data_IF_747585479904
#
_entry.id   IF_747585479904
#
_cell.length_a   1.000
_cell.length_b   1.000
_cell.length_c   1.000
_cell.angle_alpha   90.00
_cell.angle_beta   90.00
_cell.angle_gamma   90.00
#
_symmetry.space_group_name_H-M   'P 1'
#
loop_
_entity.id
_entity.type
_entity.pdbx_description
1 polymer ?
#
# COMPACT_ATOMS: atom_id res chain seq x y z
N UNK A 1 -23.30 -4.25 4.33
CA UNK A 1 -23.04 -3.62 2.67
C UNK A 1 -21.92 -2.73 2.60
N UNK A 2 -21.32 -2.69 1.14
CA UNK A 2 -20.03 -1.92 1.12
C UNK A 2 -20.49 -0.53 1.34
N UNK A 3 -19.68 0.46 1.67
CA UNK A 3 -19.30 1.93 2.03
C UNK A 3 -18.64 2.62 0.36
N UNK A 4 -19.09 3.59 0.22
CA UNK A 4 -19.00 4.81 -1.10
C UNK A 4 -17.46 4.44 -0.97
N UNK A 5 -16.90 3.17 -2.21
CA UNK A 5 -16.07 3.46 -2.75
C UNK A 5 -14.81 1.97 -2.25
N UNK A 6 -15.98 1.58 -0.91
CA UNK A 6 -14.98 0.11 -0.57
C UNK A 6 -15.03 -0.92 -1.03
N UNK A 7 -16.43 -1.31 -2.31
CA UNK A 7 -16.27 -2.09 -3.18
C UNK A 7 -15.37 -2.01 -4.09
N UNK A 8 -14.58 -0.59 -4.74
CA UNK A 8 -14.40 -0.24 -5.89
C UNK A 8 -12.78 -0.46 -5.59
N UNK A 9 -12.23 -0.01 -4.20
CA UNK A 9 -10.78 -0.81 -3.71
C UNK A 9 -10.78 -2.07 -3.22
N UNK A 10 -11.66 -2.93 -2.93
CA UNK A 10 -11.77 -4.64 -2.75
C UNK A 10 -11.79 -5.20 -4.49
N UNK A 11 -12.51 -4.93 -5.19
CA UNK A 11 -12.47 -5.04 -6.73
C UNK A 11 -11.09 -5.36 -7.30
N UNK A 12 -10.21 -3.74 -6.66
CA UNK A 12 -9.05 -3.37 -7.58
C UNK A 12 -7.93 -4.05 -7.03
N UNK A 13 -8.35 -4.20 -5.64
CA UNK A 13 -7.07 -4.72 -4.83
C UNK A 13 -7.25 -7.02 -4.92
N UNK A 14 -8.14 -7.39 -5.13
CA UNK A 14 -8.71 -8.23 -5.73
C UNK A 14 -7.75 -8.78 -6.70
N UNK A 15 -8.26 -8.23 -7.97
CA UNK A 15 -7.70 -8.35 -8.91
C UNK A 15 -6.40 -8.59 -8.89
N UNK A 16 -5.42 -7.47 -8.35
CA UNK A 16 -4.07 -7.16 -8.23
C UNK A 16 -3.46 -8.45 -7.51
N UNK A 17 -4.03 -9.13 -6.51
CA UNK A 17 -4.02 -10.06 -5.31
C UNK A 17 -3.14 -11.28 -6.07
N UNK A 18 -4.32 -11.36 -7.63
CA UNK A 18 -4.21 -12.71 -8.17
C UNK A 18 -3.05 -12.67 -8.71
N UNK A 19 -2.02 -11.21 -9.06
CA UNK A 19 -1.36 -11.19 -10.37
C UNK A 19 0.48 -11.08 -9.76
N UNK A 20 0.61 -12.73 -9.01
CA UNK A 20 2.26 -13.15 -9.33
C UNK A 20 2.02 -14.12 -10.58
N UNK A 21 0.91 -14.62 -10.71
CA UNK A 21 0.74 -15.89 -12.29
C UNK A 21 -0.61 -14.92 -13.17
N UNK A 22 0.35 -14.77 -14.37
CA UNK A 22 -1.18 -14.88 -15.15
C UNK A 22 -2.33 -16.26 -14.89
N UNK A 23 -2.92 -16.48 -14.07
CA UNK A 23 -3.93 -17.21 -14.20
C UNK A 23 -4.83 -17.02 -14.58
N UNK A 24 -5.07 -17.60 -15.98
CA UNK A 24 -5.77 -17.99 -17.35
C UNK A 24 -7.18 -18.91 -16.04
N UNK A 25 -8.09 -18.31 -15.48
CA UNK A 25 -9.15 -18.77 -15.41
C UNK A 25 -10.32 -18.47 -16.67
N UNK A 26 -10.05 -18.49 -18.05
CA UNK A 26 -11.14 -18.38 -18.75
C UNK A 26 -12.38 -17.86 -18.98
N UNK A 27 -12.85 -17.32 -18.21
CA UNK A 27 -14.37 -16.83 -18.30
C UNK A 27 -14.52 -15.83 -18.49
N UNK A 28 -15.81 -15.38 -19.68
CA UNK A 28 -15.86 -14.36 -20.32
C UNK A 28 -16.49 -13.29 -19.29
N UNK A 29 -16.62 -12.05 -19.78
CA UNK A 29 -17.25 -10.55 -18.66
C UNK A 29 -16.30 -10.38 -17.80
N UNK A 30 -17.28 -10.50 -16.98
CA UNK A 30 -17.10 -10.33 -15.18
C UNK A 30 -17.14 -11.49 -14.34
N UNK A 31 -16.98 -12.67 -15.01
CA UNK A 31 -16.67 -13.89 -14.54
C UNK A 31 -15.84 -14.13 -13.68
N UNK A 32 -14.06 -13.38 -14.12
CA UNK A 32 -13.65 -13.63 -12.78
C UNK A 32 -13.55 -12.47 -11.78
N UNK A 33 -14.52 -11.88 -11.60
CA UNK A 33 -15.31 -10.63 -10.86
C UNK A 33 -15.80 -11.56 -10.09
N UNK A 34 -16.95 -12.29 -10.93
CA UNK A 34 -18.01 -12.84 -10.20
C UNK A 34 -17.79 -13.85 -9.09
N UNK A 35 -16.37 -15.12 -9.58
CA UNK A 35 -15.56 -15.96 -8.95
C UNK A 35 -15.07 -15.78 -7.73
N UNK A 36 -14.50 -14.39 -7.96
CA UNK A 36 -13.21 -13.82 -6.62
C UNK A 36 -14.57 -13.49 -5.30
N UNK A 37 -15.42 -12.98 -6.24
CA UNK A 37 -16.36 -12.08 -4.84
C UNK A 37 -18.06 -12.85 -4.71
N UNK A 38 -18.08 -13.96 -5.54
CA UNK A 38 -19.03 -15.12 -5.16
C UNK A 38 -20.28 -14.74 -5.29
N UNK A 39 -20.81 -13.36 -5.73
CA UNK A 39 -22.17 -12.71 -5.65
C UNK A 39 -23.72 -13.78 -5.58
N UNK A 40 -24.17 -13.19 -4.33
CA UNK A 40 -24.80 -14.35 -3.36
C UNK A 40 -26.56 -13.93 -4.02
N UNK A 41 -26.70 -13.11 -4.99
CA UNK A 41 -28.24 -13.14 -5.57
C UNK A 41 -28.02 -11.72 -6.57
N UNK A 42 -29.11 -11.52 -7.64
CA UNK A 42 -28.53 -10.39 -8.95
C UNK A 42 -28.91 -9.18 -8.31
N UNK A 43 -28.82 -8.58 -7.32
CA UNK A 43 -28.13 -7.34 -6.72
C UNK A 43 -26.79 -6.83 -6.54
N UNK A 44 -26.31 -8.09 -6.03
CA UNK A 44 -25.30 -8.04 -5.98
C UNK A 44 -24.23 -8.06 -7.62
N UNK A 45 -24.97 -9.29 -7.84
CA UNK A 45 -24.02 -9.45 -9.37
C UNK A 45 -23.93 -7.82 -10.07
N UNK A 46 -25.52 -6.88 -9.97
CA UNK A 46 -25.46 -6.16 -10.66
C UNK A 46 -24.60 -4.54 -9.81
N UNK A 47 -24.45 -4.75 -8.42
CA UNK A 47 -23.27 -3.95 -7.57
C UNK A 47 -21.92 -3.79 -8.47
N UNK A 48 -21.81 -5.28 -8.47
CA UNK A 48 -20.33 -5.41 -8.88
C UNK A 48 -19.91 -5.35 -10.28
N UNK A 49 -21.06 -5.45 -11.18
CA UNK A 49 -21.16 -4.81 -12.46
C UNK A 49 -21.19 -3.42 -13.05
N UNK A 50 -21.02 -2.47 -12.00
CA UNK A 50 -21.72 -1.31 -12.06
C UNK A 50 -20.15 -0.63 -11.22
N UNK A 51 -19.38 -1.71 -10.42
CA UNK A 51 -18.39 -1.07 -9.90
C UNK A 51 -17.32 -1.43 -10.66
N UNK A 52 -17.00 -2.13 -11.08
CA UNK A 52 -16.19 -2.67 -12.20
C UNK A 52 -16.22 -1.94 -13.87
N UNK A 53 -17.51 -1.56 -14.12
CA UNK A 53 -17.47 -0.67 -15.09
C UNK A 53 -17.16 0.89 -15.10
N UNK A 54 -17.29 0.84 -13.72
CA UNK A 54 -16.70 2.34 -13.27
C UNK A 54 -15.01 2.25 -12.68
N UNK A 55 -14.69 1.50 -12.76
CA UNK A 55 -13.15 1.32 -12.69
C UNK A 55 -12.42 1.16 -13.75
N UNK A 56 -13.35 0.57 -14.72
CA UNK A 56 -12.89 0.90 -16.52
C UNK A 56 -13.16 1.90 -16.60
N UNK A 57 -14.31 2.91 -16.78
CA UNK A 57 -14.29 4.30 -17.25
C UNK A 57 -13.21 5.45 -16.84
N UNK A 58 -12.77 5.01 -15.60
CA UNK A 58 -11.78 5.88 -14.69
C UNK A 58 -10.60 5.04 -15.18
N UNK A 59 -10.23 3.85 -16.26
CA UNK A 59 -9.16 3.72 -16.38
C UNK A 59 -7.99 2.91 -15.38
N UNK A 60 -8.70 2.46 -14.57
CA UNK A 60 -8.38 1.58 -13.31
C UNK A 60 -7.89 0.58 -13.82
N UNK A 61 -8.99 0.14 -14.38
CA UNK A 61 -9.44 -1.22 -15.10
C UNK A 61 -8.87 -1.71 -16.73
N UNK A 62 -8.40 -2.06 -17.54
CA UNK A 62 -8.65 -2.29 -18.76
C UNK A 62 -9.61 -3.87 -19.13
N UNK A 63 -10.80 -3.84 -19.70
CA UNK A 63 -11.52 -5.34 -20.36
C UNK A 63 -11.07 -5.13 -21.52
N UNK A 64 -10.84 -6.32 -22.04
CA UNK A 64 -10.93 -6.84 -23.57
C UNK A 64 -10.68 -8.27 -23.61
N UNK A 65 -11.12 -8.33 -24.76
CA UNK A 65 -11.42 -9.95 -25.72
C UNK A 65 -10.17 -10.13 -26.16
N UNK A 66 -9.40 -11.63 -25.57
CA UNK A 66 -8.68 -12.09 -26.46
C UNK A 66 -8.72 -14.01 -26.04
N UNK A 67 -8.56 -14.83 -27.47
CA UNK A 67 -8.78 -15.94 -27.61
C UNK A 67 -10.66 -16.30 -27.41
N UNK A 68 -11.76 -15.75 -27.63
CA UNK A 68 -12.84 -15.54 -27.32
C UNK A 68 -13.17 -15.22 -25.63
N UNK A 69 -12.21 -14.84 -24.81
CA UNK A 69 -12.39 -15.00 -23.26
C UNK A 69 -12.25 -13.07 -22.73
N UNK A 70 -13.17 -12.43 -22.09
CA UNK A 70 -13.11 -11.40 -21.16
C UNK A 70 -11.43 -11.51 -20.37
N UNK A 71 -10.70 -10.32 -20.52
CA UNK A 71 -9.68 -10.57 -19.84
C UNK A 71 -9.84 -9.11 -19.12
N UNK A 72 -9.50 -9.17 -17.21
CA UNK A 72 -9.55 -8.20 -16.94
C UNK A 72 -8.32 -7.58 -16.21
N UNK A 73 -7.88 -6.76 -16.72
CA UNK A 73 -6.82 -6.46 -16.25
C UNK A 73 -6.84 -4.86 -15.35
N UNK A 74 -5.28 -5.13 -14.62
CA UNK A 74 -5.03 -3.91 -13.50
C UNK A 74 -4.13 -2.69 -14.63
N UNK A 75 -4.55 -1.39 -14.97
CA UNK A 75 -3.77 -0.88 -15.74
C UNK A 75 -2.62 -0.16 -14.46
N UNK A 76 -1.60 0.66 -15.51
CA UNK A 76 -0.43 0.83 -14.59
C UNK A 76 -1.16 2.38 -13.02
N UNK A 77 -2.44 2.94 -14.25
CA UNK A 77 -3.01 3.42 -13.04
C UNK A 77 -3.55 2.87 -12.21
N UNK A 78 -4.04 1.89 -12.13
CA UNK A 78 -4.71 1.07 -11.52
C UNK A 78 -4.18 0.75 -10.37
N UNK A 79 -2.81 0.04 -10.73
CA UNK A 79 -1.65 0.16 -9.95
C UNK A 79 -1.50 1.31 -8.80
N UNK A 80 -1.19 2.08 -9.46
CA UNK A 80 -0.73 3.20 -8.81
C UNK A 80 -1.88 3.62 -7.30
N UNK A 81 -3.13 3.47 -8.06
CA UNK A 81 -4.42 3.80 -6.98
C UNK A 81 -4.50 2.24 -6.30
N UNK A 82 -3.78 1.05 -6.29
CA UNK A 82 -3.94 0.01 -4.82
C UNK A 82 -2.22 0.71 -4.14
N UNK A 83 -1.49 0.54 -4.71
CA UNK A 83 -0.29 1.62 -3.75
C UNK A 83 -0.87 2.34 -2.67
N UNK A 84 -1.63 3.26 -3.67
CA UNK A 84 -1.93 4.62 -2.73
C UNK A 84 -3.01 3.80 -1.49
N UNK A 85 -4.16 2.81 -2.02
CA UNK A 85 -5.19 2.18 -0.95
C UNK A 85 -3.90 1.50 0.32
N UNK A 86 -2.72 0.93 -0.09
CA UNK A 86 -1.79 0.66 0.77
C UNK A 86 -1.07 1.34 2.35
N UNK A 87 -1.08 2.58 1.51
CA UNK A 87 -0.36 3.49 1.89
C UNK A 87 -1.19 3.91 2.87
N UNK A 88 -2.72 3.91 2.69
CA UNK A 88 -3.79 4.77 3.93
C UNK A 88 -3.92 3.60 4.72
N UNK A 89 -3.85 2.13 4.52
CA UNK A 89 -3.50 0.82 5.82
C UNK A 89 -2.76 1.18 6.25
N UNK A 90 -1.76 1.09 6.02
CA UNK A 90 0.01 1.35 6.65
C UNK A 90 -0.11 1.57 7.88
N UNK A 91 0.40 0.86 8.92
CA UNK A 91 0.97 0.94 9.93
C UNK A 91 2.37 0.39 10.68
N UNK A 92 3.07 0.76 11.26
CA UNK A 92 4.20 -0.17 11.46
C UNK A 92 3.35 -1.01 12.96
N UNK A 93 3.42 -2.48 12.87
CA UNK A 93 2.93 -3.14 14.15
C UNK A 93 3.52 -3.26 15.52
N UNK A 94 3.14 -2.51 16.04
CA UNK A 94 3.87 -2.54 17.68
C UNK A 94 3.62 -4.34 18.56
N UNK A 95 4.93 -5.19 18.58
CA UNK A 95 4.84 -6.23 18.82
C UNK A 95 4.39 -5.86 20.49
N UNK A 96 3.90 -7.34 21.03
CA UNK A 96 3.78 -7.21 22.46
C UNK A 96 5.51 -6.97 23.24
N UNK A 97 6.23 -7.35 22.96
CA UNK A 97 7.97 -7.18 23.36
C UNK A 97 8.61 -6.41 22.36
N UNK A 98 9.55 -5.52 22.44
CA UNK A 98 10.47 -4.84 21.86
C UNK A 98 11.71 -5.71 21.91
N UNK A 99 12.42 -5.44 20.77
CA UNK A 99 13.67 -6.75 20.75
C UNK A 99 14.63 -5.29 21.17
N UNK A 100 15.02 -4.74 21.84
CA UNK A 100 15.83 -3.75 22.01
C UNK A 100 16.59 -2.97 20.82
N UNK A 101 16.23 -3.17 19.81
CA UNK A 101 16.99 -1.97 18.94
C UNK A 101 15.98 -1.05 18.29
N UNK A 102 16.92 0.19 17.92
CA UNK A 102 16.09 0.94 17.18
C UNK A 102 16.05 1.10 15.91
N UNK A 103 15.25 0.78 14.74
CA UNK A 103 15.06 1.31 13.17
C UNK A 103 14.91 2.73 12.79
N UNK A 104 16.49 3.15 12.90
CA UNK A 104 16.72 4.63 12.32
C UNK A 104 16.49 4.72 10.93
N UNK A 105 15.58 5.81 10.91
CA UNK A 105 14.89 5.72 9.11
C UNK A 105 15.75 7.39 8.84
N UNK A 106 16.79 7.39 7.88
CA UNK A 106 17.23 8.21 7.17
C UNK A 106 17.43 8.88 5.87
N UNK A 107 16.69 10.14 5.41
CA UNK A 107 16.51 9.69 4.02
C UNK A 107 17.09 11.87 3.32
N UNK A 108 18.00 11.37 2.01
CA UNK A 108 18.32 12.62 1.67
C UNK A 108 17.83 12.54 0.25
N UNK A 109 16.53 12.84 0.18
CA UNK A 109 15.88 13.20 -1.40
C UNK A 109 16.08 14.53 -1.97
N UNK A 110 16.48 14.07 -3.28
CA UNK A 110 16.87 15.37 -3.91
C UNK A 110 15.91 16.42 -4.27
N UNK A 111 16.05 17.84 -4.06
CA UNK A 111 15.17 18.70 -4.68
C UNK A 111 14.25 18.78 -5.43
N UNK A 112 14.67 18.17 -6.28
CA UNK A 112 14.00 17.94 -7.65
C UNK A 112 12.73 17.20 -7.64
N UNK A 113 12.59 15.88 -6.34
CA UNK A 113 11.62 15.44 -6.03
C UNK A 113 11.34 15.74 -4.61
N UNK A 114 11.13 17.07 -4.15
CA UNK A 114 10.63 17.62 -2.92
C UNK A 114 9.14 17.16 -2.23
N UNK A 115 8.30 16.50 -3.36
CA UNK A 115 7.14 16.32 -2.98
C UNK A 115 7.28 15.08 -2.28
N UNK A 116 8.14 14.19 -2.96
CA UNK A 116 8.11 12.66 -2.49
C UNK A 116 8.67 13.13 -0.99
N UNK A 117 9.54 13.83 -0.87
CA UNK A 117 10.58 13.76 0.55
C UNK A 117 9.22 14.63 1.75
N UNK A 118 8.40 15.36 1.09
CA UNK A 118 7.29 15.73 2.12
C UNK A 118 6.26 15.23 2.13
N UNK A 119 5.71 13.94 1.09
CA UNK A 119 4.61 12.62 1.54
C UNK A 119 5.14 11.68 2.24
N UNK A 120 6.73 11.62 2.32
CA UNK A 120 7.42 10.13 2.69
C UNK A 120 7.52 10.66 4.35
N UNK A 121 7.86 11.99 4.47
CA UNK A 121 8.35 12.75 5.98
C UNK A 121 6.77 12.62 6.51
N UNK A 122 5.69 12.81 5.98
CA UNK A 122 4.34 12.50 6.16
C UNK A 122 3.88 10.98 7.09
N UNK A 123 3.99 10.19 5.73
CA UNK A 123 3.90 9.13 5.84
C UNK A 123 4.66 8.57 7.11
N UNK A 124 6.02 8.86 7.21
CA UNK A 124 6.78 7.94 8.57
C UNK A 124 6.10 8.56 10.08
N UNK A 125 5.48 9.52 9.97
CA UNK A 125 4.92 10.50 11.33
C UNK A 125 3.52 9.33 11.24
N UNK A 126 2.79 8.89 10.19
CA UNK A 126 1.15 8.66 10.19
C UNK A 126 1.05 6.98 10.36
N UNK A 127 2.26 6.68 10.02
CA UNK A 127 2.72 4.92 10.04
C UNK A 127 3.12 4.78 11.74
N UNK A 128 3.71 5.87 12.51
CA UNK A 128 3.64 5.73 14.02
C UNK A 128 5.39 5.77 14.29
N UNK A 129 6.33 6.36 13.05
CA UNK A 129 7.47 6.28 13.43
C UNK A 129 7.73 7.85 14.09
N UNK A 130 8.57 7.90 15.01
CA UNK A 130 8.81 8.90 15.42
C UNK A 130 10.20 9.87 14.79
N UNK A 131 9.85 11.32 14.43
CA UNK A 131 10.82 12.06 14.28
C UNK A 131 11.73 12.78 15.42
N UNK A 132 12.62 12.38 14.86
CA UNK A 132 14.22 13.23 15.59
C UNK A 132 14.51 14.07 14.91
N UNK A 133 14.47 14.45 13.32
CA UNK A 133 15.12 15.41 12.98
C UNK A 133 14.32 15.74 11.22
N UNK A 134 14.76 16.54 10.60
CA UNK A 134 13.87 16.80 9.15
C UNK A 134 13.65 15.64 8.33
N UNK A 135 14.79 15.42 8.09
CA UNK A 135 14.99 13.95 7.53
C UNK A 135 15.12 12.46 8.25
N UNK A 136 15.66 12.65 9.38
CA UNK A 136 15.40 11.43 10.58
C UNK A 136 14.42 11.14 11.06
N UNK A 137 14.22 10.27 11.24
CA UNK A 137 12.78 9.12 12.12
C UNK A 137 13.50 7.99 12.80
N UNK A 138 12.72 7.33 13.79
CA UNK A 138 13.09 6.23 14.74
C UNK A 138 11.57 5.73 14.83
N UNK A 139 11.63 4.10 14.77
CA UNK A 139 11.15 2.88 15.15
C UNK A 139 11.49 2.30 16.23
N UNK A 140 11.02 1.63 17.36
CA UNK A 140 11.77 0.75 17.89
C UNK A 140 10.78 -0.80 17.36
N UNK A 141 10.19 -0.35 16.24
CA UNK A 141 9.55 -1.85 16.24
C UNK A 141 9.63 -1.91 14.46
N UNK A 142 10.10 -3.56 14.09
CA UNK A 142 10.15 -3.61 12.63
C UNK A 142 9.41 -3.06 11.84
N UNK A 143 9.62 -2.11 11.02
CA UNK A 143 9.42 -1.07 10.07
C UNK A 143 9.75 -1.20 8.48
N UNK A 144 10.84 -2.13 8.09
CA UNK A 144 11.89 -2.03 6.78
C UNK A 144 11.22 -2.45 5.76
N UNK A 145 9.86 -3.21 5.87
CA UNK A 145 8.99 -3.38 4.54
C UNK A 145 8.29 -1.73 4.08
N UNK A 146 7.58 -1.50 4.96
CA UNK A 146 6.95 -0.13 5.18
C UNK A 146 8.09 0.93 4.19
N UNK A 147 9.03 1.10 4.88
CA UNK A 147 10.34 1.83 3.92
C UNK A 147 10.97 1.55 2.49
N UNK A 148 10.88 0.31 2.31
CA UNK A 148 11.10 -0.60 1.18
C UNK A 148 10.20 0.14 0.34
N UNK A 149 8.73 -0.30 0.56
CA UNK A 149 7.65 0.23 0.00
C UNK A 149 7.04 1.59 -0.40
N UNK A 150 7.46 2.69 0.66
CA UNK A 150 7.83 4.11 0.19
C UNK A 150 8.58 3.94 -0.17
N UNK A 151 10.02 3.53 -0.30
CA UNK A 151 11.00 4.55 -1.21
C UNK A 151 11.04 3.67 -2.38
N UNK A 152 9.98 2.91 -2.63
CA UNK A 152 9.79 2.13 -4.42
C UNK A 152 8.50 2.84 -4.85
N UNK A 153 7.60 3.24 -3.94
CA UNK A 153 6.33 3.92 -5.02
C UNK A 153 6.83 5.59 -5.11
N UNK A 154 7.71 5.98 -4.51
CA UNK A 154 7.89 7.22 -4.80
C UNK A 154 9.44 7.33 -5.74
N UNK A 155 10.04 6.08 -5.72
CA UNK A 155 11.08 6.06 -6.82
C UNK A 155 12.25 6.68 -5.88
N UNK A 156 12.48 6.61 -4.47
CA UNK A 156 13.81 7.15 -3.98
C UNK A 156 14.26 6.16 -2.92
N UNK A 157 13.85 4.81 -3.11
CA UNK A 157 14.59 3.68 -2.37
C UNK A 157 16.32 3.85 -1.92
N UNK A 158 16.78 4.54 -2.51
CA UNK A 158 18.14 4.71 -2.96
C UNK A 158 18.80 5.97 -2.36
N UNK A 159 17.82 6.65 -1.74
CA UNK A 159 17.96 7.74 -1.34
C UNK A 159 17.53 7.86 0.12
N UNK A 160 17.01 6.36 0.66
CA UNK A 160 16.80 6.44 2.40
C UNK A 160 17.84 5.54 2.69
N UNK A 161 18.42 5.76 4.12
CA UNK A 161 18.97 4.92 4.90
C UNK A 161 18.26 4.22 5.97
N UNK A 162 18.49 2.99 6.03
CA UNK A 162 17.81 2.24 6.99
C UNK A 162 18.66 1.33 8.16
N UNK A 163 18.75 1.52 9.41
CA UNK A 163 19.79 1.27 10.04
C UNK A 163 19.50 0.46 11.68
N UNK A 164 19.85 -0.22 12.37
CA UNK A 164 19.86 -0.58 13.01
C UNK A 164 20.77 -0.12 14.44
N UNK A 165 20.33 0.57 15.47
CA UNK A 165 20.88 0.97 16.47
C UNK A 165 20.60 0.49 17.93
N UNK A 166 21.46 -0.21 18.76
CA UNK A 166 21.24 -0.11 20.31
C UNK A 166 20.92 0.90 21.02
N UNK A 167 21.65 2.16 20.40
CA UNK A 167 22.04 3.44 21.41
C UNK A 167 21.19 4.70 20.31
N UNK A 168 20.98 5.83 20.62
CA UNK A 168 21.48 6.88 20.27
C UNK A 168 21.22 7.96 20.76
N UNK A 169 21.58 9.37 20.98
CA UNK A 169 21.57 10.69 21.59
C UNK A 169 20.13 10.82 21.51
N UNK A 170 19.19 10.92 22.49
CA UNK A 170 18.39 11.56 22.86
C UNK A 170 17.36 10.42 22.43
N UNK A 171 17.33 9.07 22.82
CA UNK A 171 16.55 7.75 22.85
C UNK A 171 15.98 7.81 24.27
N UNK A 172 15.78 8.63 25.03
CA UNK A 172 14.99 9.32 26.19
C UNK A 172 13.65 9.41 25.74
N UNK A 173 13.71 10.57 25.07
CA UNK A 173 12.44 11.05 24.39
C UNK A 173 11.74 9.89 23.89
N UNK A 174 12.10 8.98 23.06
CA UNK A 174 11.96 8.30 21.96
C UNK A 174 11.14 6.68 23.17
N UNK A 175 11.68 6.59 24.23
CA UNK A 175 11.22 5.87 24.71
C UNK A 175 9.74 5.88 25.75
N UNK A 176 10.29 7.75 25.68
CA UNK A 176 9.06 7.83 26.59
C UNK A 176 7.51 7.92 25.32
N UNK A 177 7.78 8.39 24.51
CA UNK A 177 6.94 8.44 23.64
C UNK A 177 5.89 6.78 23.25
N UNK A 178 7.44 6.07 23.41
CA UNK A 178 7.17 4.70 22.60
C UNK A 178 6.41 3.65 24.29
N UNK A 179 6.44 3.86 25.01
CA UNK A 179 6.24 3.73 26.74
C UNK A 179 7.55 2.10 26.91
N UNK A 180 8.78 2.89 26.05
CA UNK A 180 9.54 1.32 26.39
C UNK A 180 10.08 1.15 27.80
N UNK A 181 10.28 0.43 27.99
CA UNK A 181 11.06 -0.18 29.85
C UNK A 181 12.21 -0.34 29.50
#
# INVERSE_FOLDING_TARGET
EYSKGELAKLILLGIAGVGLIIVCVTLPGLGQVYELFKPKNTRDRKRLYRSTRQLEKQKLLRIYRKNGKDIVEVTRLGQRKILAYNLEDMKIKRPKKWDGWYRVIMFDIPEKKKIARREISSLLSNIGAYRIQKSTFVSPFECKKEIDFLGEYFDVRKNIVYMLSKNFDGEDAVKKHFKLS
#
